data_IF_116219489289
#
_entry.id   IF_116219489289
#
_cell.length_a   1.000
_cell.length_b   1.000
_cell.length_c   1.000
_cell.angle_alpha   90.00
_cell.angle_beta   90.00
_cell.angle_gamma   90.00
#
_symmetry.space_group_name_H-M   'P 1'
#
loop_
_entity.id
_entity.type
_entity.pdbx_description
1 polymer ?
#
# COMPACT_ATOMS: atom_id res chain seq x y z
N UNK A 1 -19.34 4.88 -15.72
CA UNK A 1 -19.81 4.20 -14.39
C UNK A 1 -18.91 4.18 -13.22
N UNK A 2 -18.82 4.51 -11.98
CA UNK A 2 -17.60 4.67 -11.32
C UNK A 2 -17.52 3.28 -10.14
N UNK A 3 -16.10 2.99 -9.90
CA UNK A 3 -15.71 1.70 -9.18
C UNK A 3 -14.69 2.67 -7.65
N UNK A 4 -15.06 2.63 -6.48
CA UNK A 4 -14.33 2.49 -5.33
C UNK A 4 -13.57 1.84 -4.97
N UNK A 5 -12.07 1.99 -5.30
CA UNK A 5 -10.93 0.88 -4.57
C UNK A 5 -10.79 1.21 -3.16
N UNK A 6 -11.05 2.14 -2.64
CA UNK A 6 -10.63 2.07 -1.37
C UNK A 6 -12.21 3.11 -0.49
N UNK A 7 -12.39 2.32 0.38
CA UNK A 7 -13.75 3.10 0.72
C UNK A 7 -13.73 4.30 1.81
N UNK A 8 -12.63 4.04 2.30
CA UNK A 8 -12.36 5.65 3.42
C UNK A 8 -10.56 5.56 3.10
N UNK A 9 -10.06 6.20 2.90
CA UNK A 9 -8.31 6.76 2.30
C UNK A 9 -8.03 7.34 3.42
N UNK A 10 -7.30 6.23 3.87
CA UNK A 10 -6.15 6.63 5.03
C UNK A 10 -4.62 6.82 5.28
N UNK A 11 -4.54 6.19 3.69
CA UNK A 11 -2.87 5.71 3.59
C UNK A 11 -2.81 5.85 2.50
N UNK A 12 -2.96 7.58 1.70
CA UNK A 12 -2.42 7.61 0.14
C UNK A 12 -1.99 6.61 -0.69
N UNK A 13 -3.00 6.13 -0.76
CA UNK A 13 -3.45 4.82 -2.11
C UNK A 13 -4.02 5.34 -3.24
N UNK A 14 -3.53 6.39 -3.86
CA UNK A 14 -4.30 6.96 -4.87
C UNK A 14 -3.78 5.56 -6.23
N UNK A 15 -4.72 5.98 -7.35
CA UNK A 15 -5.19 5.77 -8.57
C UNK A 15 -4.06 6.24 -8.82
N UNK A 16 -2.42 6.71 -8.94
CA UNK A 16 -1.81 7.77 -9.57
C UNK A 16 -1.39 7.16 -11.63
N UNK A 17 -1.68 6.34 -11.42
CA UNK A 17 -1.46 6.54 -13.44
C UNK A 17 -2.80 6.04 -14.18
N UNK A 18 -2.63 6.59 -15.48
CA UNK A 18 -3.51 5.93 -16.42
C UNK A 18 -4.00 4.48 -16.11
N UNK A 19 -5.37 4.30 -16.13
CA UNK A 19 -6.20 2.96 -16.70
C UNK A 19 -5.36 2.48 -18.30
N UNK A 20 -5.22 1.27 -18.11
CA UNK A 20 -5.02 0.63 -19.26
C UNK A 20 -6.05 -0.47 -20.22
N UNK A 21 -6.29 0.09 -21.47
CA UNK A 21 -7.66 -0.30 -22.17
C UNK A 21 -6.98 -1.90 -22.69
N UNK A 22 -7.84 -2.92 -22.65
CA UNK A 22 -7.32 -3.92 -22.78
C UNK A 22 -8.43 -4.70 -23.41
N UNK A 23 -7.81 -5.51 -24.79
CA UNK A 23 -9.37 -6.63 -24.80
C UNK A 23 -8.77 -8.10 -24.76
N UNK A 24 -9.19 -8.63 -24.14
CA UNK A 24 -9.05 -10.06 -23.22
C UNK A 24 -10.27 -11.20 -23.58
N UNK A 25 -9.97 -12.39 -23.41
CA UNK A 25 -10.68 -13.68 -23.42
C UNK A 25 -11.22 -14.29 -22.34
N UNK A 26 -12.34 -14.04 -21.50
CA UNK A 26 -12.20 -14.92 -19.79
C UNK A 26 -13.45 -15.57 -20.19
N UNK A 27 -12.94 -17.28 -19.84
CA UNK A 27 -14.13 -18.25 -20.14
C UNK A 27 -14.75 -18.17 -21.60
N UNK A 28 -13.70 -18.05 -22.51
CA UNK A 28 -14.30 -17.92 -24.03
C UNK A 28 -15.18 -16.42 -24.20
N UNK A 29 -15.46 -15.43 -23.74
CA UNK A 29 -16.36 -14.62 -23.78
C UNK A 29 -15.03 -13.57 -24.12
N UNK A 30 -15.40 -13.01 -25.04
CA UNK A 30 -14.15 -11.24 -25.47
C UNK A 30 -14.72 -10.41 -24.56
N UNK A 31 -14.10 -9.83 -23.87
CA UNK A 31 -14.22 -8.43 -22.91
C UNK A 31 -13.42 -7.51 -23.36
N UNK A 32 -14.10 -6.39 -23.75
CA UNK A 32 -13.52 -5.05 -23.60
C UNK A 32 -12.99 -4.16 -22.49
N UNK A 33 -12.13 -4.69 -22.14
CA UNK A 33 -11.91 -4.41 -20.43
C UNK A 33 -11.01 -2.87 -19.95
N UNK A 34 -11.04 -2.70 -18.57
CA UNK A 34 -9.85 -1.82 -18.55
C UNK A 34 -9.11 -2.18 -17.09
N UNK A 35 -7.75 -2.33 -17.33
CA UNK A 35 -7.07 -2.42 -16.19
C UNK A 35 -6.09 -1.56 -15.38
N UNK A 36 -6.06 -1.60 -14.19
CA UNK A 36 -5.89 -0.13 -13.37
C UNK A 36 -5.02 -0.67 -12.05
N UNK A 37 -3.52 -0.69 -12.52
CA UNK A 37 -2.92 -0.91 -11.50
C UNK A 37 -2.79 0.12 -10.07
N UNK A 38 -2.62 -0.36 -9.20
CA UNK A 38 -2.84 0.23 -7.96
C UNK A 38 -1.57 0.51 -7.19
N UNK A 39 -1.56 1.53 -6.42
CA UNK A 39 -0.42 1.73 -5.03
C UNK A 39 -0.53 0.76 -4.14
N UNK A 40 -1.66 -0.70 -3.93
CA UNK A 40 -1.85 -1.03 -3.20
C UNK A 40 -1.57 -2.84 -3.71
N UNK A 41 -0.47 -2.58 -4.78
CA UNK A 41 -0.33 -3.92 -5.81
C UNK A 41 -1.15 -4.90 -5.92
N UNK A 42 -2.43 -3.96 -6.13
CA UNK A 42 -3.38 -5.21 -7.28
C UNK A 42 -3.71 -4.43 -8.80
N UNK A 43 -4.29 -5.39 -9.25
CA UNK A 43 -4.69 -5.17 -10.45
C UNK A 43 -5.84 -4.75 -10.43
N UNK A 44 -6.68 -3.86 -10.91
CA UNK A 44 -7.97 -3.70 -10.96
C UNK A 44 -8.81 -4.40 -12.22
N UNK A 45 -9.50 -5.28 -12.60
CA UNK A 45 -10.09 -5.19 -14.33
C UNK A 45 -11.44 -5.52 -14.34
N UNK A 46 -12.16 -4.15 -14.70
CA UNK A 46 -13.34 -4.02 -14.77
C UNK A 46 -13.81 -3.98 -16.39
N UNK A 47 -15.15 -4.00 -16.74
CA UNK A 47 -15.66 -3.91 -17.86
C UNK A 47 -15.42 -2.64 -18.34
N UNK A 48 -14.90 -1.95 -19.60
CA UNK A 48 -14.78 -0.35 -19.84
C UNK A 48 -16.09 0.15 -20.08
N UNK A 49 -17.20 -0.63 -20.61
CA UNK A 49 -18.40 -0.30 -20.68
C UNK A 49 -19.11 -0.21 -19.77
N UNK A 50 -19.49 -1.04 -18.82
CA UNK A 50 -20.19 -1.00 -17.62
C UNK A 50 -19.49 -0.72 -16.40
N UNK A 51 -18.45 -1.02 -15.96
CA UNK A 51 -17.37 -1.23 -14.58
C UNK A 51 -17.82 -2.34 -13.54
N UNK A 52 -17.96 -3.25 -14.34
CA UNK A 52 -18.75 -4.34 -13.77
C UNK A 52 -17.08 -5.35 -13.26
N UNK A 53 -16.75 -5.31 -12.76
CA UNK A 53 -15.63 -6.54 -12.17
C UNK A 53 -15.88 -7.83 -13.20
N UNK A 54 -14.27 -7.80 -13.70
CA UNK A 54 -14.31 -8.95 -14.82
C UNK A 54 -13.86 -10.63 -14.35
N UNK A 55 -13.53 -10.31 -12.84
CA UNK A 55 -13.38 -11.34 -11.80
C UNK A 55 -14.21 -11.12 -10.19
N UNK A 56 -14.26 -11.63 -9.86
CA UNK A 56 -14.41 -11.23 -8.27
C UNK A 56 -14.07 -10.70 -7.61
N UNK A 57 -14.25 -9.45 -6.85
CA UNK A 57 -14.16 -8.91 -5.76
C UNK A 57 -14.78 -8.68 -5.00
N UNK A 58 -13.49 -9.26 -3.67
CA UNK A 58 -14.24 -9.61 -1.95
C UNK A 58 -14.23 -8.54 -1.25
N UNK A 59 -15.30 -8.14 -0.46
CA UNK A 59 -15.39 -7.14 0.20
C UNK A 59 -14.55 -8.12 1.75
N UNK A 60 -13.63 -7.93 2.16
CA UNK A 60 -12.92 -8.52 3.42
C UNK A 60 -12.88 -7.37 4.23
N UNK A 61 -12.81 -8.26 5.32
CA UNK A 61 -12.53 -7.61 6.73
C UNK A 61 -11.38 -6.68 6.99
N UNK A 62 -10.87 -5.83 7.34
CA UNK A 62 -9.98 -4.67 7.33
C UNK A 62 -9.17 -4.39 8.85
N UNK A 63 -8.02 -3.93 9.43
CA UNK A 63 -7.39 -3.69 10.61
C UNK A 63 -8.42 -2.53 11.07
N UNK A 64 -8.95 -1.96 12.46
CA UNK A 64 -9.40 -1.18 12.64
C UNK A 64 -8.84 -0.40 13.42
N UNK A 65 -8.72 0.85 13.54
CA UNK A 65 -7.74 2.05 14.22
C UNK A 65 -8.36 2.44 15.51
N UNK A 66 -8.09 3.43 16.07
CA UNK A 66 -8.05 3.98 17.37
C UNK A 66 -7.83 5.49 17.29
N UNK A 67 -7.76 6.23 16.60
CA UNK A 67 -7.30 7.51 16.16
C UNK A 67 -8.48 8.33 16.60
N UNK A 68 -8.58 9.17 17.35
CA UNK A 68 -10.41 10.03 18.10
C UNK A 68 -10.66 10.79 17.03
N UNK A 69 -11.96 10.00 16.70
CA UNK A 69 -12.85 11.57 15.90
C UNK A 69 -12.28 10.44 14.24
N UNK A 70 -11.50 9.56 14.08
CA UNK A 70 -11.22 8.78 12.49
C UNK A 70 -12.34 7.94 12.69
N UNK A 71 -13.16 7.58 11.84
CA UNK A 71 -13.94 6.71 11.52
C UNK A 71 -13.13 5.61 10.29
N UNK A 72 -13.35 3.78 10.27
CA UNK A 72 -12.67 3.36 9.69
C UNK A 72 -14.32 2.28 8.78
N UNK A 73 -13.35 2.13 7.15
CA UNK A 73 -14.48 1.02 6.74
C UNK A 73 -14.40 -0.26 7.38
N UNK A 74 -15.41 -1.05 7.70
CA UNK A 74 -15.13 -2.80 8.44
C UNK A 74 -14.54 -3.26 7.13
N UNK A 75 -14.84 -2.95 6.10
CA UNK A 75 -14.34 -3.65 4.73
C UNK A 75 -13.48 -2.93 3.27
N UNK A 76 -12.62 -3.62 2.99
CA UNK A 76 -12.29 -3.26 1.65
C UNK A 76 -12.53 -3.78 0.01
N UNK A 77 -12.44 -3.70 -1.16
CA UNK A 77 -12.51 -4.35 -1.70
C UNK A 77 -10.91 -4.98 -2.15
N UNK A 78 -11.36 -6.42 -2.36
CA UNK A 78 -9.62 -7.27 -2.76
C UNK A 78 -10.01 -8.40 -4.09
N UNK A 79 -9.37 -7.66 -5.00
CA UNK A 79 -9.40 -8.65 -6.53
C UNK A 79 -8.90 -9.48 -6.20
N UNK A 80 -9.60 -10.35 -6.87
CA UNK A 80 -9.36 -12.37 -6.90
C UNK A 80 -8.26 -12.73 -7.82
N UNK A 81 -8.54 -12.12 -9.26
CA UNK A 81 -7.43 -12.17 -9.70
C UNK A 81 -7.47 -10.92 -10.76
N UNK A 82 -5.91 -10.77 -11.15
CA UNK A 82 -4.90 -11.49 -10.80
C UNK A 82 -4.73 -11.46 -9.01
N UNK A 83 -3.75 -12.43 -8.81
CA UNK A 83 -2.99 -11.95 -7.32
C UNK A 83 -2.94 -10.80 -7.39
N UNK A 84 -2.06 -10.34 -6.03
CA UNK A 84 -1.56 -9.33 -5.49
C UNK A 84 0.04 -9.44 -6.66
N UNK A 85 0.58 -8.56 -7.19
CA UNK A 85 1.71 -8.31 -7.69
C UNK A 85 3.16 -8.00 -6.75
N UNK A 86 2.96 -7.54 -5.66
CA UNK A 86 3.70 -7.40 -4.53
C UNK A 86 3.48 -6.93 -3.58
N UNK A 87 3.92 -7.28 -2.19
CA UNK A 87 3.92 -6.73 -0.95
C UNK A 87 2.84 -6.05 -0.57
N UNK A 88 1.99 -6.43 0.19
CA UNK A 88 0.76 -5.81 1.23
C UNK A 88 0.72 -5.64 2.31
N UNK A 89 1.59 -5.30 2.83
CA UNK A 89 1.56 -4.91 4.28
C UNK A 89 2.94 -5.06 4.72
N UNK A 90 2.74 -5.32 6.26
CA UNK A 90 4.92 -5.37 7.38
C UNK A 90 4.70 -6.47 7.81
N UNK A 91 5.61 -7.04 8.00
CA UNK A 91 6.10 -8.09 8.87
C UNK A 91 7.24 -8.07 9.40
N UNK A 92 7.42 -9.06 10.14
CA UNK A 92 9.03 -9.42 10.79
C UNK A 92 9.62 -10.03 9.69
N UNK A 93 9.04 -10.71 8.90
CA UNK A 93 9.47 -11.62 7.59
C UNK A 93 10.09 -10.73 6.62
N UNK A 94 9.47 -9.38 6.48
CA UNK A 94 9.76 -7.98 5.44
C UNK A 94 11.70 -7.94 6.06
N UNK A 95 11.84 -8.21 6.95
CA UNK A 95 12.91 -7.14 7.72
C UNK A 95 13.99 -7.49 7.07
N UNK A 96 15.39 -6.78 6.99
CA UNK A 96 16.61 -6.77 6.33
C UNK A 96 17.15 -8.47 7.21
N UNK A 97 17.94 -9.18 6.44
CA UNK A 97 18.09 -10.40 6.85
C UNK A 97 19.62 -11.11 6.19
N UNK A 98 20.58 -10.02 6.01
CA UNK A 98 21.85 -10.03 5.36
C UNK A 98 22.70 -10.68 6.38
N UNK A 99 22.18 -10.60 7.64
CA UNK A 99 23.02 -11.16 8.74
C UNK A 99 22.44 -11.76 9.81
N UNK A 100 22.49 -12.38 10.94
CA UNK A 100 21.93 -12.29 12.11
C UNK A 100 21.50 -11.17 13.12
N UNK A 101 22.92 -10.42 13.28
CA UNK A 101 23.22 -9.12 13.87
C UNK A 101 22.08 -7.48 13.27
N UNK A 102 21.67 -7.59 11.97
CA UNK A 102 21.23 -6.89 11.13
C UNK A 102 19.54 -7.36 11.24
N UNK A 103 19.51 -8.32 11.29
CA UNK A 103 17.93 -9.06 11.55
C UNK A 103 17.86 -8.43 13.11
N UNK A 104 18.30 -8.94 13.91
CA UNK A 104 18.35 -8.25 15.35
C UNK A 104 17.79 -6.69 15.76
N UNK A 105 18.85 -6.08 15.21
CA UNK A 105 18.53 -4.79 14.80
C UNK A 105 17.47 -4.05 14.30
N UNK A 106 17.23 -5.06 13.50
CA UNK A 106 15.96 -4.30 12.57
C UNK A 106 14.35 -4.91 13.83
N UNK A 107 14.32 -6.06 13.97
CA UNK A 107 13.67 -6.33 14.86
C UNK A 107 13.22 -5.44 16.17
N UNK A 108 14.63 -5.28 16.94
CA UNK A 108 14.18 -4.37 18.03
C UNK A 108 14.10 -2.63 17.75
N UNK A 109 14.48 -2.26 16.36
CA UNK A 109 13.70 -1.33 16.19
C UNK A 109 11.92 -1.08 15.70
N UNK A 110 12.16 -1.90 14.99
CA UNK A 110 10.08 -1.64 14.60
C UNK A 110 9.33 -2.42 15.96
N UNK A 111 10.02 -2.91 17.04
CA UNK A 111 9.56 -3.45 18.15
C UNK A 111 8.44 -2.20 18.93
N UNK A 112 8.69 -1.32 18.20
CA UNK A 112 8.35 0.50 18.82
C UNK A 112 7.09 0.87 17.76
N UNK A 113 7.02 0.10 17.22
CA UNK A 113 5.92 0.24 15.61
C UNK A 113 5.31 -0.44 15.07
N UNK A 114 4.09 -0.10 15.20
CA UNK A 114 2.54 -0.93 14.62
C UNK A 114 3.15 -1.82 13.46
N UNK A 115 3.22 -2.97 13.20
CA UNK A 115 2.82 -3.88 11.79
C UNK A 115 1.91 -4.54 11.32
N UNK A 116 1.51 -4.76 10.44
CA UNK A 116 0.40 -5.46 9.50
C UNK A 116 -0.34 -5.56 8.30
N UNK A 117 -1.19 -6.39 7.70
CA UNK A 117 -1.64 -5.96 6.61
C UNK A 117 -1.77 -4.76 5.77
N UNK A 118 -1.79 -4.75 4.54
CA UNK A 118 -2.17 -3.65 3.69
C UNK A 118 -3.03 -2.20 4.70
N UNK A 119 -4.04 -2.70 5.05
CA UNK A 119 -5.04 -1.87 5.57
C UNK A 119 -4.74 -1.53 7.04
N UNK A 120 -3.61 -1.43 7.56
CA UNK A 120 -3.97 -1.25 9.11
C UNK A 120 -3.53 -0.05 9.12
N UNK A 121 -4.02 0.39 10.04
CA UNK A 121 -4.53 2.40 10.18
C UNK A 121 -3.42 2.81 10.75
N UNK A 122 -3.59 4.42 10.11
CA UNK A 122 -2.20 5.40 11.39
C UNK A 122 -2.58 4.56 12.92
N UNK A 123 -1.46 5.55 13.21
CA UNK A 123 -1.53 5.63 14.85
C UNK A 123 -1.47 7.35 15.39
N UNK A 124 -2.27 7.46 16.12
CA UNK A 124 -1.15 8.74 17.25
C UNK A 124 -0.45 7.99 18.24
N UNK A 125 0.96 9.02 17.32
CA UNK A 125 2.32 8.22 17.72
C UNK A 125 2.57 8.83 19.61
N UNK A 126 3.01 8.02 19.86
CA UNK A 126 3.47 7.48 21.51
C UNK A 126 5.09 7.18 21.87
N UNK A 127 5.42 8.16 22.74
CA UNK A 127 7.10 8.04 22.95
C UNK A 127 6.65 6.62 23.44
N UNK A 128 5.98 6.09 24.48
CA UNK A 128 5.85 4.63 24.70
C UNK A 128 5.74 3.07 23.55
N UNK A 129 4.99 3.99 22.40
CA UNK A 129 4.54 2.80 21.22
C UNK A 129 3.11 2.72 21.06
N UNK A 130 2.71 2.46 20.13
CA UNK A 130 3.46 2.82 18.65
C UNK A 130 3.79 3.61 18.48
N UNK A 131 4.76 3.69 18.10
CA UNK A 131 5.45 5.67 17.20
C UNK A 131 5.00 5.89 16.24
N UNK A 132 4.52 4.80 15.22
CA UNK A 132 4.37 5.15 14.15
C UNK A 132 3.27 3.73 13.35
N UNK A 133 2.58 3.79 12.33
CA UNK A 133 2.03 2.27 11.40
C UNK A 133 3.29 2.18 10.48
N UNK A 134 3.64 0.82 10.38
CA UNK A 134 4.61 0.70 9.21
C UNK A 134 4.09 0.29 8.20
N UNK A 135 4.40 0.32 6.91
CA UNK A 135 3.90 -0.78 6.06
C UNK A 135 4.74 -0.57 5.18
N UNK A 136 4.39 -1.76 3.62
CA UNK A 136 5.30 -1.82 3.13
C UNK A 136 4.96 -1.95 1.32
N UNK A 137 5.37 -1.71 0.44
CA UNK A 137 4.94 -1.36 -0.41
C UNK A 137 3.72 -0.75 -0.88
N UNK A 138 2.68 -0.96 -0.59
CA UNK A 138 1.44 -0.08 -0.65
C UNK A 138 1.87 1.98 -0.47
N UNK A 139 1.27 2.43 -0.87
CA UNK A 139 1.55 4.18 -0.57
C UNK A 139 2.85 4.71 -1.07
N UNK A 140 4.10 3.91 -0.41
CA UNK A 140 5.20 3.90 -1.04
C UNK A 140 5.14 3.65 -2.96
N UNK A 141 4.44 2.82 -3.55
CA UNK A 141 4.57 2.60 -4.46
C UNK A 141 4.46 0.79 -5.11
N UNK A 142 3.29 -0.01 -4.63
CA UNK A 142 3.03 -0.49 -5.86
C UNK A 142 2.81 -0.30 -7.24
N UNK A 143 2.09 0.43 -7.64
CA UNK A 143 2.10 0.93 -8.94
C UNK A 143 2.15 2.24 -8.88
N UNK A 144 2.64 3.59 -8.91
CA UNK A 144 2.72 4.76 -8.92
C UNK A 144 2.32 5.41 -10.26
N UNK A 145 2.63 6.78 -10.56
CA UNK A 145 2.24 7.67 -11.59
C UNK A 145 3.00 6.79 -13.00
N UNK A 146 4.13 5.59 -12.94
CA UNK A 146 4.54 5.25 -13.92
C UNK A 146 3.35 4.15 -14.70
N UNK A 147 2.90 3.30 -13.88
CA UNK A 147 1.82 3.18 -14.57
C UNK A 147 2.03 1.38 -15.01
N UNK A 148 1.30 0.76 -16.00
CA UNK A 148 2.23 -0.47 -16.95
C UNK A 148 1.88 0.01 -18.51
N UNK A 149 2.32 -1.57 -19.48
CA UNK A 149 2.21 -1.72 -20.28
C UNK A 149 1.25 -3.11 -20.54
N UNK A 150 0.59 -2.96 -21.94
CA UNK A 150 0.12 -4.07 -22.24
C UNK A 150 0.33 -4.47 -23.41
N UNK A 151 0.85 -6.19 -23.61
CA UNK A 151 1.29 -6.53 -25.39
C UNK A 151 -0.57 -6.97 -25.65
N UNK A 152 -0.54 -6.81 -26.62
CA UNK A 152 -2.03 -7.58 -27.28
C UNK A 152 -1.57 -9.04 -27.41
N UNK A 153 -0.71 -9.30 -28.21
CA UNK A 153 -0.10 -10.60 -28.53
C UNK A 153 -0.63 -11.69 -27.74
N UNK A 154 0.27 -10.94 -26.85
CA UNK A 154 0.58 -12.14 -25.64
C UNK A 154 -0.55 -11.87 -24.76
N UNK A 155 -1.68 -11.13 -24.77
CA UNK A 155 -2.40 -10.56 -23.35
C UNK A 155 -2.17 -10.47 -21.81
N UNK A 156 -0.40 -9.87 -22.26
CA UNK A 156 0.35 -9.87 -21.15
C UNK A 156 0.21 -8.38 -20.67
N UNK A 157 0.03 -8.16 -19.25
CA UNK A 157 0.20 -6.96 -18.62
C UNK A 157 1.57 -6.70 -17.79
N UNK A 158 2.21 -6.25 -18.02
CA UNK A 158 3.50 -5.54 -17.28
C UNK A 158 3.63 -4.69 -16.50
N UNK A 159 3.65 -4.51 -15.29
CA UNK A 159 3.64 -3.60 -14.36
C UNK A 159 4.73 -3.63 -13.53
N UNK A 160 5.35 -2.41 -12.97
CA UNK A 160 6.59 -2.12 -12.28
C UNK A 160 6.16 -1.89 -10.86
N UNK A 161 7.03 -2.40 -9.72
CA UNK A 161 6.73 -1.93 -8.52
C UNK A 161 7.71 -2.21 -7.41
N UNK A 162 7.64 -1.21 -6.53
CA UNK A 162 8.46 -0.85 -5.69
C UNK A 162 8.21 -1.18 -3.97
N UNK A 163 8.87 -2.16 -3.32
CA UNK A 163 8.59 -2.95 -2.18
C UNK A 163 9.67 -1.66 -1.29
N UNK A 164 9.42 -0.50 -0.67
CA UNK A 164 9.65 0.20 0.18
C UNK A 164 9.03 0.22 1.53
N UNK A 165 9.45 0.28 2.89
CA UNK A 165 8.58 0.79 4.39
C UNK A 165 8.69 1.89 3.92
N UNK A 166 7.60 2.18 4.29
CA UNK A 166 6.89 3.24 4.60
C UNK A 166 6.58 3.51 6.24
N UNK A 167 5.87 4.89 6.82
CA UNK A 167 5.40 4.76 8.39
C UNK A 167 4.13 5.71 8.37
N UNK A 168 2.93 5.73 8.61
CA UNK A 168 2.08 6.53 9.21
C UNK A 168 1.32 6.72 10.63
N UNK A 169 2.08 8.29 10.73
CA UNK A 169 1.77 8.56 12.30
C UNK A 169 1.12 10.18 12.40
N UNK A 170 0.78 10.39 13.60
CA UNK A 170 -0.09 11.25 13.56
C UNK A 170 0.31 12.06 15.18
N UNK A 171 0.61 13.71 15.00
CA UNK A 171 0.26 13.94 16.18
C UNK A 171 -0.25 15.00 16.40
N UNK A 172 -1.04 15.74 17.47
CA UNK A 172 -1.24 17.24 17.96
C UNK A 172 -0.29 17.94 17.38
N UNK A 173 -1.31 18.86 16.62
CA UNK A 173 -0.33 20.30 16.09
C UNK A 173 0.37 20.64 17.77
N UNK A 174 1.66 21.01 17.90
CA UNK A 174 2.24 22.20 18.94
C UNK A 174 1.81 23.09 18.98
N UNK A 175 1.29 24.08 18.27
CA UNK A 175 0.41 25.16 18.26
C UNK A 175 -0.51 25.13 17.01
N UNK A 176 -1.02 25.72 18.07
CA UNK A 176 -2.55 26.58 16.92
C UNK A 176 -2.02 26.86 16.10
N UNK A 177 -1.69 27.82 15.97
CA UNK A 177 -1.15 28.67 14.68
C UNK A 177 -0.85 27.79 13.31
N UNK A 178 0.05 27.08 13.84
CA UNK A 178 0.73 26.16 13.29
C UNK A 178 0.00 25.23 11.89
N UNK A 179 -1.05 24.98 12.78
CA UNK A 179 -2.11 23.97 12.00
C UNK A 179 -3.58 23.84 12.69
N UNK A 180 -5.22 24.03 11.99
CA UNK A 180 -6.09 24.06 12.43
C UNK A 180 -6.90 22.50 12.27
N UNK A 181 -5.83 21.64 11.93
CA UNK A 181 -5.89 20.25 11.84
C UNK A 181 -6.10 19.79 13.36
N UNK A 182 -6.87 18.68 13.33
CA UNK A 182 -6.75 17.80 14.80
C UNK A 182 -5.13 17.19 15.07
N UNK A 183 -4.94 16.74 13.80
CA UNK A 183 -3.63 15.85 13.66
C UNK A 183 -2.88 16.75 12.37
N UNK A 184 -1.32 16.42 12.64
CA UNK A 184 -0.45 16.76 11.76
C UNK A 184 0.62 15.25 11.33
N UNK A 185 1.21 15.27 9.92
CA UNK A 185 2.21 14.44 10.22
C UNK A 185 3.50 14.71 11.38
N UNK A 186 3.89 13.64 12.06
CA UNK A 186 4.70 14.03 13.27
C UNK A 186 5.35 12.34 14.53
N UNK A 187 5.96 12.69 14.95
CA UNK A 187 6.24 11.53 16.15
C UNK A 187 6.34 12.07 17.02
N UNK A 188 6.36 11.20 18.26
CA UNK A 188 6.17 11.98 20.10
C UNK A 188 7.40 11.89 19.83
N UNK A 189 8.60 11.28 19.81
CA UNK A 189 9.41 11.69 20.28
C UNK A 189 10.72 12.14 19.26
N UNK A 190 9.94 13.22 18.06
CA UNK A 190 11.03 13.63 17.27
C UNK A 190 10.12 15.22 17.08
N UNK A 191 8.68 15.14 17.29
CA UNK A 191 7.67 16.21 16.55
C UNK A 191 7.46 16.13 14.83
N UNK A 192 6.65 17.50 14.84
CA UNK A 192 6.37 17.89 13.52
C UNK A 192 7.35 18.06 12.19
N UNK A 193 6.74 16.77 11.21
CA UNK A 193 7.37 17.04 10.17
C UNK A 193 8.34 15.86 10.42
N UNK A 194 9.04 14.93 11.16
CA UNK A 194 9.53 14.23 11.80
C UNK A 194 8.78 12.51 11.39
N UNK A 195 9.58 11.72 10.54
CA UNK A 195 8.55 10.15 10.70
C UNK A 195 8.82 10.68 9.28
N UNK A 196 8.85 8.90 8.66
CA UNK A 196 9.19 8.59 6.96
C UNK A 196 10.31 7.73 6.85
N UNK A 197 10.13 7.50 5.98
CA UNK A 197 11.62 6.98 5.13
C UNK A 197 13.04 6.70 5.59
N UNK A 198 13.58 8.10 5.72
CA UNK A 198 14.83 8.43 6.11
C UNK A 198 15.25 7.72 7.25
N UNK A 199 14.76 7.62 7.88
CA UNK A 199 14.88 7.22 9.43
C UNK A 199 14.60 5.96 9.69
N UNK A 200 14.03 4.63 8.72
CA UNK A 200 13.70 3.35 9.08
C UNK A 200 14.60 2.72 8.10
N UNK A 201 16.30 2.78 8.87
CA UNK A 201 17.03 1.93 8.36
C UNK A 201 17.92 0.85 9.47
N UNK A 202 18.62 -0.25 8.86
CA UNK A 202 19.67 -0.46 9.63
C UNK A 202 21.08 -0.34 9.12
N UNK A 203 22.10 0.87 10.32
CA UNK A 203 23.32 1.10 9.48
C UNK A 203 23.27 1.79 8.01
N UNK A 204 22.57 2.34 7.88
CA UNK A 204 22.53 3.14 6.68
C UNK A 204 21.69 1.80 5.51
N UNK A 205 21.13 0.61 5.74
CA UNK A 205 20.71 -0.17 4.90
C UNK A 205 19.43 -0.46 4.90
N UNK A 206 18.94 -0.76 3.67
CA UNK A 206 16.86 -0.36 4.13
C UNK A 206 16.37 -1.49 5.27
N UNK A 207 15.28 -1.04 5.24
CA UNK A 207 14.88 -1.76 6.23
C UNK A 207 14.15 -3.38 6.24
N UNK A 208 13.38 -3.01 4.81
CA UNK A 208 13.02 -4.08 4.04
C UNK A 208 14.72 -5.37 3.55
N UNK A 209 14.28 -6.18 3.37
CA UNK A 209 15.03 -7.40 2.54
C UNK A 209 14.49 -6.93 0.86
N UNK A 210 15.30 -7.03 0.29
CA UNK A 210 15.27 -7.72 -1.19
C UNK A 210 14.27 -8.85 -2.18
N UNK A 211 13.46 -8.23 -2.62
CA UNK A 211 13.65 -7.05 -3.77
C UNK A 211 13.13 -6.61 -3.60
N UNK A 212 13.97 -4.65 -3.90
CA UNK A 212 13.44 -3.56 -3.36
C UNK A 212 12.06 -3.37 -4.71
N UNK A 213 12.49 -3.85 -5.92
CA UNK A 213 11.51 -3.58 -7.04
C UNK A 213 11.56 -4.51 -7.52
N UNK A 214 9.97 -4.67 -8.48
CA UNK A 214 9.71 -5.88 -9.23
C UNK A 214 9.32 -5.43 -10.63
N UNK A 215 9.10 -6.17 -11.83
CA UNK A 215 8.69 -6.51 -12.61
C UNK A 215 7.69 -7.07 -12.84
N UNK A 216 6.56 -7.22 -13.12
CA UNK A 216 5.39 -8.42 -12.65
C UNK A 216 5.00 -8.87 -14.11
N UNK A 217 4.84 -9.60 -15.16
CA UNK A 217 4.41 -10.16 -16.18
C UNK A 217 3.15 -11.13 -16.05
N UNK A 218 1.67 -9.92 -16.39
CA UNK A 218 -0.04 -10.76 -15.84
C UNK A 218 -0.15 -11.35 -16.64
N UNK A 219 -0.56 -12.37 -16.46
CA UNK A 219 -1.08 -12.62 -17.86
C UNK A 219 -3.02 -12.64 -17.48
N UNK A 220 -3.66 -11.77 -18.67
CA UNK A 220 -4.89 -11.36 -17.80
C UNK A 220 -6.16 -12.47 -19.29
N UNK A 221 -5.61 -13.44 -19.71
CA UNK A 221 -6.70 -14.16 -20.19
C UNK A 221 -7.02 -15.15 -19.15
#
# INVERSE_FOLDING_TARGET
WHFQFVHHPIWGFDMACAPILIDIVVDGRPIKAVAQPGKQAFLYVLDRETGEPVWPIEERPVPQGDVPGEWYSPTQPFPTRPPAYDRQGSSIDDLINFTPELRAEAIDLVSRYRLGPIFTPPVVSRADGPIATLGLGAGSGGTNWPGGAFDPETRTVYVPSQANFYSWELIPPPDPELSDMRYVKGTATRGVGHGGLRDLNVRGLPLAKPPYGRLSAIDVD
#
